data_IF_905591391699
#
_entry.id   IF_905591391699
#
_cell.length_a   1.000
_cell.length_b   1.000
_cell.length_c   1.000
_cell.angle_alpha   90.00
_cell.angle_beta   90.00
_cell.angle_gamma   90.00
#
_symmetry.space_group_name_H-M   'P 1'
#
loop_
_entity.id
_entity.type
_entity.pdbx_description
1 polymer ?
#
# COMPACT_ATOMS: atom_id res chain seq x y z
N UNK A 1 -9.98 15.51 -5.85
CA UNK A 1 -9.75 14.46 -7.05
C UNK A 1 -11.16 14.14 -7.52
N UNK A 2 -12.58 14.35 -7.85
CA UNK A 2 -13.75 14.00 -8.30
C UNK A 2 -13.49 14.67 -9.77
N UNK A 3 -13.61 13.53 -10.81
CA UNK A 3 -14.55 12.17 -10.59
C UNK A 3 -13.66 10.86 -10.69
N UNK A 4 -12.60 11.08 -11.05
CA UNK A 4 -11.55 10.00 -10.59
C UNK A 4 -11.43 8.33 -10.03
N UNK A 5 -12.13 9.45 -8.28
CA UNK A 5 -12.25 8.87 -6.66
C UNK A 5 -13.63 8.24 -6.39
N UNK A 6 -14.47 8.47 -7.46
CA UNK A 6 -15.66 8.12 -6.97
C UNK A 6 -16.27 6.42 -7.10
N UNK A 7 -15.46 5.99 -7.89
CA UNK A 7 -15.33 4.39 -8.12
C UNK A 7 -13.76 3.70 -8.47
N UNK A 8 -13.15 4.43 -7.67
CA UNK A 8 -11.60 4.00 -7.83
C UNK A 8 -10.62 4.90 -6.59
N UNK A 9 -10.14 4.02 -5.52
CA UNK A 9 -9.39 4.54 -4.27
C UNK A 9 -8.46 5.00 -5.21
N UNK A 10 -7.88 6.33 -4.63
CA UNK A 10 -6.75 6.87 -4.88
C UNK A 10 -5.19 6.60 -5.57
N UNK A 11 -5.24 5.56 -4.68
CA UNK A 11 -3.70 4.52 -4.87
C UNK A 11 -3.90 3.56 -5.95
N UNK A 12 -5.12 3.44 -6.26
CA UNK A 12 -5.86 2.67 -7.49
C UNK A 12 -5.72 3.23 -8.66
N UNK A 13 -5.56 4.64 -8.96
CA UNK A 13 -5.39 5.59 -9.88
C UNK A 13 -4.87 4.72 -10.49
N UNK A 14 -4.67 4.44 -12.32
CA UNK A 14 -3.67 3.85 -13.31
C UNK A 14 -2.97 5.08 -13.98
N UNK A 15 -1.73 5.08 -13.89
CA UNK A 15 -0.58 6.18 -14.13
C UNK A 15 0.10 4.97 -15.12
N UNK A 16 0.40 5.44 -16.40
CA UNK A 16 0.76 4.24 -17.09
C UNK A 16 0.60 2.92 -17.46
N UNK A 17 -0.37 2.59 -17.19
CA UNK A 17 -0.57 1.09 -17.17
C UNK A 17 -0.74 0.55 -16.10
N UNK A 18 -0.23 0.94 -15.17
CA UNK A 18 -0.19 0.16 -13.42
C UNK A 18 -0.96 0.72 -12.63
N UNK A 19 -1.28 0.94 -11.28
CA UNK A 19 -1.51 1.83 -10.37
C UNK A 19 -0.40 2.21 -9.82
N UNK A 20 -1.04 3.23 -9.08
CA UNK A 20 -0.23 4.59 -8.27
C UNK A 20 0.84 3.52 -6.99
N UNK A 21 -0.12 3.07 -6.80
CA UNK A 21 0.31 2.07 -5.41
C UNK A 21 1.38 0.84 -6.20
N UNK A 22 1.72 0.81 -7.12
CA UNK A 22 2.31 -0.34 -7.65
C UNK A 22 3.57 0.90 -8.26
N UNK A 23 3.96 1.64 -8.36
CA UNK A 23 4.79 2.24 -8.57
C UNK A 23 5.85 2.81 -7.05
N UNK A 24 5.01 3.38 -5.98
CA UNK A 24 5.38 2.97 -4.65
C UNK A 24 5.97 1.71 -3.83
N UNK A 25 5.23 0.41 -4.27
CA UNK A 25 5.93 -0.66 -3.73
C UNK A 25 6.89 -1.04 -4.67
N UNK A 26 6.75 -0.47 -5.62
CA UNK A 26 8.17 -0.88 -6.59
C UNK A 26 9.46 -0.43 -6.32
N UNK A 27 9.24 0.82 -6.21
CA UNK A 27 10.50 1.65 -5.65
C UNK A 27 10.81 1.24 -4.70
N UNK A 28 10.35 0.49 -3.54
CA UNK A 28 10.90 0.13 -2.32
C UNK A 28 11.05 -1.55 -2.34
N UNK A 29 11.05 -2.41 -3.88
CA UNK A 29 11.13 -3.65 -3.86
C UNK A 29 12.71 -3.49 -4.59
N UNK A 30 12.72 -2.14 -5.50
CA UNK A 30 13.88 -2.34 -6.18
C UNK A 30 15.55 -1.61 -4.93
N UNK A 31 14.93 -1.76 -3.34
CA UNK A 31 15.69 -1.23 -2.60
C UNK A 31 15.81 -2.26 -1.55
N UNK A 32 15.74 -3.85 -1.79
CA UNK A 32 15.48 -4.74 -1.44
C UNK A 32 14.48 -4.93 -0.21
N UNK A 33 13.20 -4.18 -0.23
CA UNK A 33 11.95 -4.41 0.64
C UNK A 33 10.98 -5.05 -0.22
N UNK A 34 10.44 -6.36 0.14
CA UNK A 34 10.08 -7.34 -0.58
C UNK A 34 8.10 -8.03 0.15
N UNK A 35 8.42 -6.95 1.56
CA UNK A 35 7.26 -7.44 2.50
C UNK A 35 6.40 -5.92 2.36
N UNK A 36 5.34 -6.11 2.55
CA UNK A 36 4.42 -4.95 2.92
C UNK A 36 3.23 -5.76 3.35
N UNK A 37 2.23 -4.34 4.11
CA UNK A 37 1.62 -4.69 5.04
C UNK A 37 0.07 -3.37 4.49
N UNK A 38 -0.65 -3.67 3.61
CA UNK A 38 -1.39 -3.12 3.17
C UNK A 38 -2.84 -2.37 4.08
N UNK A 39 -2.39 -1.29 4.42
CA UNK A 39 -4.01 -1.41 5.57
C UNK A 39 -4.97 -0.50 4.63
N UNK A 40 -6.29 -1.41 4.28
CA UNK A 40 -7.07 -1.05 3.29
C UNK A 40 -8.19 -0.66 4.49
N UNK A 41 -9.12 -0.10 3.63
CA UNK A 41 -10.34 0.47 4.17
C UNK A 41 -11.38 0.18 2.98
N UNK A 42 -11.81 1.82 2.48
CA UNK A 42 -12.64 1.51 1.11
C UNK A 42 -12.01 1.15 0.08
N UNK A 43 -12.91 0.46 -0.55
CA UNK A 43 -12.66 -0.66 -1.88
C UNK A 43 -11.36 -1.13 -1.47
N UNK A 44 -11.54 -2.08 -0.74
CA UNK A 44 -10.34 -2.97 -0.27
C UNK A 44 -10.13 -3.86 -1.41
N UNK A 45 -11.31 -4.28 -1.93
CA UNK A 45 -11.58 -5.59 -3.04
C UNK A 45 -10.69 -5.29 -4.01
N UNK A 46 -10.51 -3.92 -4.46
CA UNK A 46 -9.99 -3.50 -5.61
C UNK A 46 -8.10 -3.65 -5.87
N UNK A 47 -7.94 -3.77 -4.23
CA UNK A 47 -6.55 -3.20 -3.93
C UNK A 47 -6.47 -4.65 -4.44
N UNK A 48 -7.20 -5.89 -3.18
CA UNK A 48 -6.40 -7.35 -3.07
C UNK A 48 -6.60 -7.74 -4.60
N UNK A 49 -7.63 -7.65 -5.17
CA UNK A 49 -7.93 -7.95 -6.12
C UNK A 49 -6.67 -8.03 -7.76
N UNK A 50 -5.94 -6.46 -7.46
CA UNK A 50 -4.93 -6.28 -8.29
C UNK A 50 -3.75 -6.63 -7.86
N UNK A 51 -3.39 -6.72 -6.70
CA UNK A 51 -2.35 -7.35 -5.90
C UNK A 51 -2.11 -8.87 -5.66
N UNK A 52 -3.31 -9.43 -5.43
CA UNK A 52 -3.30 -10.65 -4.47
C UNK A 52 -2.07 -10.42 -3.49
N UNK A 53 -1.68 -11.74 -3.62
CA UNK A 53 -0.31 -12.06 -2.62
C UNK A 53 0.92 -11.09 -2.64
N UNK A 54 0.74 -10.63 -4.00
CA UNK A 54 2.40 -9.81 -4.52
C UNK A 54 3.11 -11.07 -5.11
N UNK A 55 2.78 -12.01 -5.15
CA UNK A 55 3.97 -12.85 -5.64
C UNK A 55 4.45 -12.50 -7.27
N UNK A 56 3.31 -12.25 -7.75
CA UNK A 56 3.93 -12.09 -9.14
C UNK A 56 5.07 -10.99 -9.47
N UNK A 57 5.32 -10.05 -8.63
CA UNK A 57 6.07 -9.06 -8.37
C UNK A 57 7.46 -9.30 -7.69
N UNK A 58 7.26 -10.55 -6.82
CA UNK A 58 8.38 -11.30 -6.24
C UNK A 58 8.35 -10.67 -4.65
N UNK A 59 6.84 -10.25 -4.58
CA UNK A 59 6.08 -9.53 -2.97
C UNK A 59 5.96 -10.52 -2.05
N UNK A 60 5.45 -10.17 -0.59
CA UNK A 60 5.09 -10.57 0.32
C UNK A 60 3.90 -10.18 0.81
N UNK A 61 2.48 -9.49 0.22
CA UNK A 61 2.06 -8.86 0.68
C UNK A 61 0.74 -9.80 1.82
N UNK A 62 0.18 -8.61 2.62
CA UNK A 62 -0.33 -8.99 3.77
C UNK A 62 -1.43 -7.63 3.68
N UNK A 63 -2.97 -7.85 4.12
CA UNK A 63 -3.96 -7.03 3.83
C UNK A 63 -4.09 -6.79 5.62
N UNK A 64 -4.48 -5.68 5.80
CA UNK A 64 -5.40 -5.57 7.10
C UNK A 64 -6.41 -4.57 6.87
N UNK A 65 -7.55 -5.50 6.44
CA UNK A 65 -8.95 -4.33 6.36
C UNK A 65 -9.66 -4.07 7.67
N UNK A 66 -9.97 -2.66 6.87
CA UNK A 66 -10.72 -2.07 8.39
C UNK A 66 -11.67 -1.03 7.93
N UNK A 67 -12.84 -0.84 9.06
CA UNK A 67 -13.85 0.44 8.84
C UNK A 67 -13.49 1.41 8.50
N UNK A 68 -14.02 2.41 7.19
CA UNK A 68 -13.50 3.84 6.85
C UNK A 68 -13.08 5.04 7.66
N UNK A 69 -14.14 4.60 9.30
CA UNK A 69 -13.48 5.50 9.85
C UNK A 69 -12.70 5.26 11.03
N UNK A 70 -11.99 4.66 10.52
CA UNK A 70 -10.37 4.35 11.17
C UNK A 70 -9.55 5.33 11.02
N UNK A 71 -9.06 5.94 11.86
CA UNK A 71 -7.81 6.88 11.87
C UNK A 71 -6.83 6.16 11.71
N UNK A 72 -5.64 6.63 10.97
CA UNK A 72 -4.31 6.28 11.19
C UNK A 72 -3.76 5.45 11.98
N UNK A 73 -3.82 5.75 13.20
CA UNK A 73 -3.31 5.54 14.79
C UNK A 73 -4.46 3.81 14.73
N UNK A 74 -5.43 3.93 14.86
CA UNK A 74 -6.07 2.63 15.10
C UNK A 74 -6.06 1.59 13.95
N UNK A 75 -5.88 2.41 12.65
CA UNK A 75 -5.14 1.10 11.48
C UNK A 75 -3.66 0.49 11.85
N UNK A 76 -2.97 1.36 12.30
CA UNK A 76 -1.47 0.39 12.58
C UNK A 76 -1.62 -0.11 13.90
N UNK A 77 -2.38 0.22 14.74
CA UNK A 77 -2.74 -0.69 15.96
C UNK A 77 -3.40 -2.07 15.32
N UNK A 78 -4.21 -1.98 14.71
CA UNK A 78 -4.95 -3.40 14.31
C UNK A 78 -4.23 -4.74 13.42
N UNK A 79 -3.43 -3.65 12.46
CA UNK A 79 -2.16 -4.26 11.95
C UNK A 79 -0.98 -4.98 12.72
N UNK A 80 -1.19 -4.36 14.04
CA UNK A 80 0.56 -4.75 14.88
C UNK A 80 0.87 -5.90 14.85
N UNK A 81 0.14 -7.05 15.02
CA UNK A 81 0.34 -8.39 14.71
C UNK A 81 1.41 -8.97 13.73
N UNK A 82 0.92 -8.20 12.19
CA UNK A 82 1.55 -8.17 11.15
C UNK A 82 2.79 -7.40 10.79
N UNK A 83 3.22 -6.49 11.86
CA UNK A 83 4.16 -5.43 11.35
C UNK A 83 5.32 -6.22 12.24
N UNK A 84 6.73 -6.04 11.57
CA UNK A 84 7.86 -6.37 12.16
C UNK A 84 8.38 -4.95 13.15
N UNK A 85 9.45 -5.35 13.84
CA UNK A 85 9.90 -4.68 15.43
C UNK A 85 10.17 -3.50 14.84
N UNK A 86 11.01 -3.21 13.64
CA UNK A 86 11.58 -2.27 12.47
C UNK A 86 10.71 -1.68 10.99
N UNK A 87 9.62 -1.75 10.69
CA UNK A 87 9.02 -1.01 9.80
C UNK A 87 9.15 0.65 9.25
N UNK A 88 8.54 0.65 7.69
CA UNK A 88 8.33 2.14 7.52
C UNK A 88 7.12 2.28 7.24
N UNK A 89 6.11 3.54 7.64
CA UNK A 89 5.49 3.73 7.47
C UNK A 89 5.11 5.05 6.41
N UNK A 90 4.13 4.65 5.24
CA UNK A 90 3.92 5.33 4.38
C UNK A 90 2.77 5.65 3.67
N UNK A 91 1.91 7.00 3.70
CA UNK A 91 0.33 7.19 2.96
C UNK A 91 0.80 6.52 1.40
N UNK A 92 -0.38 6.02 1.18
CA UNK A 92 -0.30 5.57 0.05
C UNK A 92 -0.41 5.95 -1.40
N UNK A 93 -0.69 7.41 -1.31
CA UNK A 93 -0.69 8.64 -2.38
C UNK A 93 -0.06 9.69 -1.92
N UNK A 94 1.06 9.11 -1.12
CA UNK A 94 2.50 10.27 -1.60
C UNK A 94 3.78 9.85 -2.50
N UNK A 95 4.61 9.97 -3.46
CA UNK A 95 5.00 9.73 -3.89
C UNK A 95 5.86 10.55 -4.01
N UNK A 96 7.88 10.24 -3.59
CA UNK A 96 8.38 10.80 -3.08
C UNK A 96 10.20 9.69 -3.59
N UNK A 97 10.81 10.13 -4.29
CA UNK A 97 12.17 9.35 -4.28
C UNK A 97 12.50 9.15 -3.15
N UNK A 98 12.49 7.74 -2.29
CA UNK A 98 12.71 7.73 -0.87
C UNK A 98 14.01 6.24 -1.10
N UNK A 99 15.75 7.18 -1.22
CA UNK A 99 16.70 6.02 -1.02
C UNK A 99 17.09 6.11 0.35
N UNK A 100 16.68 4.89 0.81
CA UNK A 100 16.97 3.98 1.91
C UNK A 100 18.49 3.63 2.67
N UNK A 101 19.41 4.18 1.71
CA UNK A 101 20.65 3.84 1.83
C UNK A 101 20.94 5.54 2.54
N UNK A 102 20.30 6.42 2.85
CA UNK A 102 20.15 7.74 3.42
C UNK A 102 19.31 7.63 4.51
N UNK A 103 18.74 6.88 4.80
CA UNK A 103 17.94 6.65 6.22
C UNK A 103 18.58 6.22 7.44
#
# INVERSE_FOLDING_TARGET
MRPYTDNTPKPMISCNGKPFLWYLLHQLHDQGVSRFVLLTGYLAEEVSSYFGDGGSWGWDIQYSEGPVDWDTGKRVWEAREKLDDLFLLLYSDNFVPFPLDKV
#
